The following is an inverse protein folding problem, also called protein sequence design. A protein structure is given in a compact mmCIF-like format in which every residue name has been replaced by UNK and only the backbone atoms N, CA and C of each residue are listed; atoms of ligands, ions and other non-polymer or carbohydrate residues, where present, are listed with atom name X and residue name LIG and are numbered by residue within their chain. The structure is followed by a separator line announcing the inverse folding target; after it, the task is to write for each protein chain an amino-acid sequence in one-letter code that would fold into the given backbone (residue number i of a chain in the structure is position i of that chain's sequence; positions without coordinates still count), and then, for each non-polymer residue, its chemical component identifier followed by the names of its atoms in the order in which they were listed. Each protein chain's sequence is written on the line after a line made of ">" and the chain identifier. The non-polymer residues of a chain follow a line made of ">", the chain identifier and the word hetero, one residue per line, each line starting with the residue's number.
data_IF_308714675773
#
_entry.id   IF_308714675773
#
_cell.length_a   1.000
_cell.length_b   1.000
_cell.length_c   1.000
_cell.angle_alpha   90.00
_cell.angle_beta   90.00
_cell.angle_gamma   90.00
#
_symmetry.space_group_name_H-M   'P 1'
#
loop_
_entity.id
_entity.type
_entity.pdbx_description
1 polymer ?
#
# COMPACT_ATOMS: atom_id res chain seq x y z
N UNK A 1 47.46 32.06 -13.90
CA UNK A 1 46.50 32.39 -13.15
C UNK A 1 45.61 33.10 -14.63
N UNK A 2 45.53 33.90 -15.94
CA UNK A 2 44.60 34.31 -16.72
C UNK A 2 44.03 33.06 -17.61
N UNK A 3 44.46 31.87 -17.60
CA UNK A 3 44.05 31.45 -18.37
C UNK A 3 42.48 30.54 -17.48
N UNK A 4 42.95 30.09 -16.34
CA UNK A 4 41.99 29.73 -15.32
C UNK A 4 40.82 30.66 -15.50
N UNK A 5 40.92 31.87 -15.14
CA UNK A 5 39.51 32.91 -15.26
C UNK A 5 39.01 33.00 -16.78
N UNK A 6 40.16 32.88 -17.71
CA UNK A 6 38.93 32.58 -18.95
C UNK A 6 38.59 30.97 -19.23
N UNK A 7 39.13 30.06 -18.53
CA UNK A 7 38.07 28.86 -18.12
C UNK A 7 36.95 28.90 -17.47
N UNK A 8 36.80 29.45 -16.42
CA UNK A 8 35.71 29.77 -15.36
C UNK A 8 34.77 30.44 -16.55
N UNK A 9 34.83 31.47 -16.93
CA UNK A 9 33.86 32.49 -18.33
C UNK A 9 33.55 31.81 -18.76
N UNK A 10 34.11 31.15 -19.57
CA UNK A 10 33.59 29.78 -20.74
C UNK A 10 32.67 28.75 -20.23
N UNK A 11 33.14 28.18 -18.98
CA UNK A 11 32.28 26.90 -18.56
C UNK A 11 30.93 27.50 -17.88
N UNK A 12 30.94 29.21 -17.03
CA UNK A 12 29.46 29.49 -16.79
C UNK A 12 29.02 30.30 -17.58
N UNK A 13 29.75 30.71 -19.01
CA UNK A 13 28.76 30.68 -19.95
C UNK A 13 27.84 29.03 -20.68
N UNK A 14 28.69 28.37 -20.43
CA UNK A 14 28.28 27.39 -21.39
C UNK A 14 27.42 26.38 -19.95
N UNK A 15 27.01 26.67 -18.85
CA UNK A 15 25.97 26.16 -17.86
C UNK A 15 25.05 27.18 -18.28
N UNK A 16 25.09 28.40 -19.00
CA UNK A 16 23.79 29.17 -18.95
C UNK A 16 22.63 29.20 -20.06
N UNK A 17 23.84 28.61 -20.87
CA UNK A 17 22.95 28.00 -22.18
C UNK A 17 22.86 26.40 -22.72
N UNK A 18 22.73 25.92 -21.40
CA UNK A 18 22.16 24.51 -21.11
C UNK A 18 20.44 24.22 -21.34
N UNK A 19 20.20 23.53 -22.29
CA UNK A 19 18.72 23.48 -22.56
C UNK A 19 17.59 23.52 -20.95
N UNK A 20 16.82 24.01 -21.26
CA UNK A 20 15.68 23.80 -19.97
C UNK A 20 15.32 22.17 -20.06
N UNK A 21 16.18 21.16 -19.50
CA UNK A 21 15.83 19.71 -19.24
C UNK A 21 14.17 19.58 -19.18
N UNK A 22 13.46 19.16 -20.09
CA UNK A 22 11.65 18.97 -19.75
C UNK A 22 11.79 18.28 -18.46
N UNK A 23 11.10 18.54 -17.30
CA UNK A 23 10.93 17.29 -16.42
C UNK A 23 9.44 17.08 -15.76
N UNK A 24 9.18 15.86 -16.51
CA UNK A 24 7.65 15.54 -15.66
C UNK A 24 8.38 14.31 -14.81
N UNK A 25 7.92 14.77 -13.73
CA UNK A 25 8.30 14.03 -12.39
C UNK A 25 7.34 12.79 -12.20
N UNK A 26 7.06 11.41 -12.09
CA UNK A 26 6.76 10.63 -11.66
C UNK A 26 6.76 10.00 -10.57
N UNK A 27 5.62 10.36 -9.48
CA UNK A 27 5.93 9.98 -8.35
C UNK A 27 4.80 9.04 -7.79
N UNK A 28 5.19 7.49 -6.76
CA UNK A 28 4.37 6.14 -6.73
C UNK A 28 4.40 6.20 -5.40
N UNK A 29 3.34 5.86 -5.28
CA UNK A 29 2.94 5.58 -3.81
C UNK A 29 3.49 3.78 -3.35
N UNK A 30 3.74 3.52 -4.35
CA UNK A 30 4.57 2.60 -3.48
C UNK A 30 6.30 2.66 -4.42
N UNK A 31 7.16 1.61 -3.57
CA UNK A 31 8.65 1.82 -3.81
C UNK A 31 8.97 0.47 -4.98
N UNK A 32 9.61 0.46 -5.93
CA UNK A 32 9.84 -0.37 -6.99
C UNK A 32 10.03 -1.89 -6.88
N UNK A 33 10.87 -1.62 -5.40
CA UNK A 33 11.19 -3.02 -5.17
C UNK A 33 10.10 -3.65 -4.16
N UNK A 34 8.65 -3.57 -4.49
CA UNK A 34 7.77 -3.81 -3.49
C UNK A 34 6.80 -4.40 -4.20
N UNK A 35 6.62 -5.83 -3.77
CA UNK A 35 5.74 -6.83 -4.36
C UNK A 35 4.78 -6.95 -3.54
N UNK A 36 3.40 -6.06 -5.15
CA UNK A 36 2.56 -6.32 -4.67
C UNK A 36 1.67 -7.90 -4.52
N UNK A 37 0.98 -8.37 -3.51
CA UNK A 37 0.46 -9.48 -3.70
C UNK A 37 -0.89 -9.64 -3.53
N UNK A 38 -1.46 -10.47 -4.39
CA UNK A 38 -2.76 -10.17 -4.70
C UNK A 38 -3.53 -12.10 -5.09
N UNK A 39 -4.90 -12.14 -4.54
CA UNK A 39 -5.18 -13.68 -4.93
C UNK A 39 -5.68 -13.59 -6.33
N UNK A 40 -5.90 -14.78 -6.74
CA UNK A 40 -6.12 -14.69 -8.62
C UNK A 40 -7.65 -14.13 -8.65
N UNK A 41 -7.65 -13.17 -9.61
CA UNK A 41 -8.94 -12.78 -9.37
C UNK A 41 -8.84 -11.10 -9.09
N UNK A 42 -8.42 -11.11 -7.73
CA UNK A 42 -8.33 -9.78 -6.89
C UNK A 42 -7.60 -8.54 -7.77
N UNK A 43 -8.63 -7.16 -7.91
CA UNK A 43 -8.12 -5.96 -8.07
C UNK A 43 -7.22 -4.98 -6.85
N UNK A 44 -6.26 -4.33 -6.73
CA UNK A 44 -6.02 -3.51 -5.71
C UNK A 44 -5.68 -2.16 -6.42
N UNK A 45 -6.75 -1.30 -5.88
CA UNK A 45 -5.80 0.34 -6.27
C UNK A 45 -4.54 0.87 -5.96
N UNK A 46 -3.99 1.61 -7.45
CA UNK A 46 -2.86 1.32 -7.13
C UNK A 46 -2.03 3.30 -7.51
N UNK A 47 -2.30 3.98 -6.26
CA UNK A 47 -2.00 5.68 -6.62
C UNK A 47 -0.70 5.69 -7.35
N UNK A 48 -0.69 6.69 -8.43
CA UNK A 48 0.58 7.42 -8.84
C UNK A 48 0.14 8.85 -9.06
N UNK A 49 1.32 10.02 -8.97
CA UNK A 49 1.04 11.25 -9.43
C UNK A 49 2.20 11.34 -10.84
N UNK A 50 1.12 12.13 -11.74
CA UNK A 50 2.46 12.88 -12.87
C UNK A 50 2.44 14.58 -11.81
N UNK A 51 3.57 15.04 -11.93
CA UNK A 51 4.11 16.30 -11.80
C UNK A 51 4.75 17.04 -13.27
N UNK A 52 4.14 18.00 -13.29
CA UNK A 52 4.22 19.02 -13.76
C UNK A 52 5.10 20.25 -13.39
N UNK A 53 6.35 20.11 -14.14
CA UNK A 53 7.09 21.39 -13.30
C UNK A 53 7.51 22.04 -13.99
N UNK A 54 7.11 22.33 -15.69
CA UNK A 54 7.20 23.47 -16.53
C UNK A 54 5.64 24.47 -15.92
N UNK A 55 6.02 25.83 -16.72
CA UNK A 55 5.58 27.02 -16.63
C UNK A 55 4.26 27.01 -17.67
N UNK A 56 3.92 26.26 -17.82
CA UNK A 56 2.85 25.43 -19.48
C UNK A 56 2.14 24.45 -18.97
N UNK A 57 1.09 24.09 -20.01
CA UNK A 57 0.13 22.69 -19.63
C UNK A 57 0.84 22.08 -20.69
N UNK A 58 1.07 20.72 -20.20
CA UNK A 58 1.74 19.40 -20.72
C UNK A 58 0.86 18.58 -21.02
N UNK A 59 0.94 17.70 -22.10
CA UNK A 59 -0.22 16.63 -22.45
C UNK A 59 0.48 15.31 -22.41
N UNK A 60 0.62 14.48 -21.73
CA UNK A 60 1.04 13.39 -21.64
C UNK A 60 -0.22 12.11 -22.08
N UNK A 61 1.03 10.97 -22.76
CA UNK A 61 0.40 9.75 -23.04
C UNK A 61 0.76 8.92 -22.42
N UNK A 62 -0.40 7.84 -21.37
CA UNK A 62 0.10 7.02 -20.33
C UNK A 62 -0.72 5.64 -21.48
N UNK A 63 0.45 4.89 -21.20
CA UNK A 63 1.35 3.58 -21.80
C UNK A 63 1.02 2.46 -20.60
N UNK A 64 0.00 1.25 -20.52
CA UNK A 64 -0.17 0.08 -20.03
C UNK A 64 -0.50 -1.06 -20.86
N UNK A 65 -0.32 -2.02 -19.65
CA UNK A 65 -1.28 -3.53 -20.01
C UNK A 65 -2.15 -3.64 -19.39
N UNK A 66 -3.58 -3.54 -20.67
CA UNK A 66 -4.71 -3.91 -20.39
C UNK A 66 -5.02 -5.14 -20.06
N UNK A 67 -4.56 -6.21 -19.95
CA UNK A 67 -4.92 -7.12 -19.48
C UNK A 67 -4.71 -7.62 -17.73
N UNK A 68 -3.74 -6.68 -17.22
CA UNK A 68 -2.62 -6.62 -15.85
C UNK A 68 -3.75 -5.32 -15.64
N UNK A 69 -3.99 -4.17 -15.58
CA UNK A 69 -4.08 -2.89 -15.36
C UNK A 69 -5.41 -2.48 -16.20
N UNK A 70 -5.86 -1.03 -15.54
CA UNK A 70 -7.17 -0.39 -16.08
C UNK A 70 -6.69 0.81 -15.34
N UNK A 71 -6.93 2.04 -16.16
CA UNK A 71 -7.00 3.10 -15.53
C UNK A 71 -8.38 3.77 -15.06
N UNK A 72 -8.80 4.43 -13.90
CA UNK A 72 -10.00 5.00 -13.31
C UNK A 72 -9.82 6.35 -14.04
N UNK A 73 -11.02 6.96 -14.53
CA UNK A 73 -11.35 8.42 -14.92
C UNK A 73 -10.60 9.01 -16.01
N UNK A 74 -9.31 8.27 -16.47
CA UNK A 74 -8.54 9.03 -17.36
C UNK A 74 -8.50 8.63 -18.35
N UNK A 75 -8.22 9.06 -19.73
CA UNK A 75 -8.28 8.30 -20.56
C UNK A 75 -6.71 8.01 -21.14
N UNK A 76 -6.49 7.21 -22.71
CA UNK A 76 -5.02 7.18 -22.96
C UNK A 76 -4.44 8.81 -22.97
N UNK A 77 -4.61 9.77 -22.50
CA UNK A 77 -4.24 10.78 -22.80
C UNK A 77 -4.76 12.03 -21.66
N UNK A 78 -3.87 12.44 -20.99
CA UNK A 78 -3.98 13.75 -19.71
C UNK A 78 -3.49 14.83 -20.22
N UNK A 79 -4.18 16.18 -19.38
CA UNK A 79 -3.56 17.37 -19.62
C UNK A 79 -3.25 17.60 -18.09
N UNK A 80 -2.13 17.68 -18.01
CA UNK A 80 -1.28 18.37 -16.63
C UNK A 80 -1.05 19.72 -16.83
N UNK A 81 -1.94 20.52 -15.84
CA UNK A 81 -1.73 21.68 -15.82
C UNK A 81 -0.17 22.65 -15.19
N UNK A 82 0.63 23.43 -15.40
CA UNK A 82 1.55 24.37 -15.19
C UNK A 82 1.50 24.35 -14.13
N UNK A 83 2.69 24.15 -13.60
CA UNK A 83 3.21 23.86 -11.91
C UNK A 83 3.13 22.72 -10.64
N UNK A 84 1.93 22.20 -11.42
CA UNK A 84 0.86 21.12 -10.39
C UNK A 84 1.19 19.40 -10.66
N UNK A 85 0.49 18.75 -10.18
CA UNK A 85 -0.15 17.70 -10.02
C UNK A 85 -0.82 17.10 -10.54
N UNK A 86 -1.13 15.93 -10.99
CA UNK A 86 -2.53 14.93 -11.49
C UNK A 86 -1.72 13.57 -10.86
N UNK A 87 -3.22 13.69 -9.71
CA UNK A 87 -3.23 12.00 -9.32
C UNK A 87 -3.78 11.59 -10.53
N UNK A 88 -3.34 9.72 -10.46
CA UNK A 88 -3.94 8.68 -11.41
C UNK A 88 -4.39 7.68 -10.51
N UNK A 89 -5.50 7.19 -10.88
CA UNK A 89 -5.75 5.75 -9.97
C UNK A 89 -5.55 4.56 -10.89
N UNK A 90 -4.72 3.64 -10.90
CA UNK A 90 -4.62 2.84 -11.78
C UNK A 90 -5.37 1.33 -10.54
N UNK A 91 -6.23 0.82 -11.44
CA UNK A 91 -6.96 -0.47 -11.10
C UNK A 91 -5.96 -1.94 -11.34
N UNK A 92 -5.45 -2.71 -10.62
CA UNK A 92 -4.71 -3.68 -10.92
C UNK A 92 -5.27 -5.08 -10.85
N UNK A 93 -5.08 -6.04 -11.98
CA UNK A 93 -5.95 -6.82 -11.44
C UNK A 93 -5.14 -7.95 -11.57
N UNK A 94 -5.01 -9.44 -10.84
CA UNK A 94 -4.05 -10.41 -10.81
C UNK A 94 -5.03 -11.51 -11.94
N UNK A 95 -4.38 -12.15 -13.10
CA UNK A 95 -5.09 -12.81 -13.97
C UNK A 95 -5.56 -14.44 -13.21
N UNK A 96 -6.36 -14.67 -13.57
CA UNK A 96 -7.01 -15.90 -13.04
C UNK A 96 -6.58 -17.24 -13.29
N UNK A 97 -5.44 -17.23 -14.42
CA UNK A 97 -4.95 -18.27 -14.56
C UNK A 97 -3.36 -18.93 -14.48
N UNK A 98 -2.95 -17.77 -13.10
CA UNK A 98 -2.04 -17.72 -12.38
C UNK A 98 -2.28 -18.82 -11.23
N UNK A 99 -0.90 -19.56 -10.79
CA UNK A 99 -0.52 -20.77 -10.15
C UNK A 99 -0.22 -19.71 -8.79
N UNK A 100 -0.23 -20.07 -7.63
CA UNK A 100 0.15 -19.32 -6.46
C UNK A 100 1.49 -19.27 -6.54
N UNK A 101 2.08 -18.52 -6.36
CA UNK A 101 3.61 -18.24 -6.09
C UNK A 101 4.29 -17.16 -7.69
N UNK A 102 3.36 -17.46 -8.75
CA UNK A 102 4.10 -16.53 -9.73
C UNK A 102 4.24 -15.57 -9.90
N UNK A 103 4.81 -14.84 -10.21
CA UNK A 103 5.27 -13.31 -10.48
C UNK A 103 4.57 -13.01 -11.70
N UNK A 104 4.01 -11.61 -11.68
CA UNK A 104 3.82 -11.12 -13.17
C UNK A 104 3.99 -9.75 -12.57
N UNK A 105 4.76 -9.29 -14.21
CA UNK A 105 5.13 -8.04 -14.20
C UNK A 105 4.24 -6.99 -14.97
N UNK A 106 3.97 -5.90 -13.88
CA UNK A 106 3.17 -4.79 -14.30
C UNK A 106 4.00 -3.56 -14.24
N UNK A 107 3.88 -3.16 -15.92
CA UNK A 107 4.80 -1.86 -16.38
C UNK A 107 3.78 -0.97 -16.79
N UNK A 108 4.38 0.18 -16.63
CA UNK A 108 3.32 1.64 -17.48
C UNK A 108 4.23 2.48 -17.86
N UNK A 109 3.89 3.22 -18.85
CA UNK A 109 4.87 5.00 -19.24
C UNK A 109 4.28 5.66 -19.09
N UNK A 110 4.86 6.67 -18.89
CA UNK A 110 4.25 8.48 -19.31
C UNK A 110 5.44 8.63 -20.07
N UNK A 111 4.84 9.37 -20.92
CA UNK A 111 5.18 9.90 -22.23
C UNK A 111 4.74 11.48 -22.49
N UNK A 112 5.34 12.57 -22.22
CA UNK A 112 5.17 14.06 -22.84
C UNK A 112 4.88 13.83 -24.26
N UNK A 113 3.68 14.27 -24.57
CA UNK A 113 3.81 14.38 -26.06
C UNK A 113 3.75 15.68 -26.44
N UNK A 114 3.16 16.71 -25.84
CA UNK A 114 3.04 18.04 -26.17
C UNK A 114 3.69 19.10 -24.68
N UNK A 115 3.94 20.08 -25.07
CA UNK A 115 4.28 21.49 -24.01
C UNK A 115 4.68 22.40 -24.96
N UNK A 116 4.65 23.54 -23.80
CA UNK A 116 4.90 25.16 -24.68
C UNK A 116 6.26 25.30 -24.87
N UNK A 117 7.29 24.42 -25.88
CA UNK A 117 8.32 24.97 -26.08
C UNK A 117 8.26 24.75 -27.89
N UNK A 118 8.59 25.53 -28.44
CA UNK A 118 8.92 25.93 -30.20
C UNK A 118 8.95 25.02 -30.72
N UNK A 119 9.41 23.40 -30.91
CA UNK A 119 9.94 22.30 -31.47
C UNK A 119 9.55 21.22 -31.14
N UNK A 120 9.30 20.20 -31.76
CA UNK A 120 8.95 18.21 -31.91
C UNK A 120 9.86 17.89 -31.05
N UNK A 121 9.83 18.07 -29.68
CA UNK A 121 10.86 17.79 -28.50
C UNK A 121 10.95 16.05 -28.57
N UNK A 122 11.99 15.43 -28.97
CA UNK A 122 12.07 13.89 -28.77
C UNK A 122 12.11 13.73 -26.93
N UNK A 123 10.81 13.49 -26.31
CA UNK A 123 10.65 13.37 -24.88
C UNK A 123 10.59 12.14 -24.62
N UNK A 124 11.55 11.52 -23.59
CA UNK A 124 11.91 10.87 -22.89
C UNK A 124 10.90 10.04 -21.98
N UNK A 125 10.45 8.65 -22.60
CA UNK A 125 9.08 7.89 -21.92
C UNK A 125 9.67 7.80 -20.49
N UNK A 126 8.91 8.03 -19.34
CA UNK A 126 9.26 7.42 -17.89
C UNK A 126 8.57 6.10 -17.97
N UNK A 127 9.46 5.11 -17.57
CA UNK A 127 8.65 3.71 -17.63
C UNK A 127 8.74 3.32 -16.37
N UNK A 128 7.77 2.69 -15.54
CA UNK A 128 8.02 2.09 -14.51
C UNK A 128 7.42 0.40 -13.87
N UNK A 129 7.93 -0.51 -13.71
CA UNK A 129 7.21 -1.47 -13.50
C UNK A 129 7.90 -2.15 -12.04
N UNK A 130 6.76 -2.77 -11.38
CA UNK A 130 6.76 -3.50 -10.24
C UNK A 130 6.15 -5.21 -10.41
N UNK A 131 6.54 -6.29 -9.46
CA UNK A 131 6.00 -7.60 -9.84
C UNK A 131 4.54 -7.34 -8.61
N UNK A 132 3.57 -8.55 -9.19
CA UNK A 132 2.52 -8.92 -8.88
C UNK A 132 3.18 -10.26 -7.89
N UNK A 133 2.78 -11.07 -6.93
CA UNK A 133 3.06 -11.94 -6.25
C UNK A 133 1.47 -12.89 -5.95
N UNK A 134 1.05 -13.58 -6.94
CA UNK A 134 -0.35 -13.81 -6.71
C UNK A 134 -0.11 -15.28 -5.38
N UNK A 135 -0.91 -14.75 -4.42
CA UNK A 135 -1.08 -15.94 -3.00
C UNK A 135 -2.12 -16.82 -3.26
N UNK A 136 -1.84 -17.53 -2.58
CA UNK A 136 -3.09 -18.89 -2.39
C UNK A 136 -3.76 -17.92 -1.32
N UNK A 137 -5.65 -18.05 -1.64
CA UNK A 137 -6.08 -18.12 -0.46
C UNK A 137 -5.90 -18.66 0.60
N UNK A 138 -5.63 -17.88 1.89
CA UNK A 138 -5.13 -19.11 3.28
C UNK A 138 -6.61 -19.84 3.30
N UNK A 139 -6.74 -20.99 3.48
CA UNK A 139 -7.53 -22.11 3.79
C UNK A 139 -7.99 -21.19 4.72
N UNK A 140 -9.96 -20.90 4.44
CA UNK A 140 -10.72 -20.32 5.08
C UNK A 140 -10.63 -21.38 6.40
N UNK A 141 -9.89 -20.16 7.91
CA UNK A 141 -9.74 -20.77 9.10
C UNK A 141 -11.58 -20.52 9.90
N UNK A 142 -12.05 -21.93 9.51
CA UNK A 142 -13.54 -21.89 9.46
C UNK A 142 -13.46 -21.86 11.20
N UNK A 143 -13.58 -20.93 11.62
CA UNK A 143 -13.92 -20.76 13.27
C UNK A 143 -15.38 -21.77 13.86
N UNK A 144 -15.49 -22.50 12.82
CA UNK A 144 -16.16 -24.10 13.30
C UNK A 144 -15.58 -25.13 14.06
N UNK A 145 -13.76 -24.99 14.09
CA UNK A 145 -12.89 -25.52 14.30
C UNK A 145 -13.13 -25.66 15.89
N UNK A 146 -13.21 -23.91 16.02
CA UNK A 146 -13.36 -23.67 17.77
C UNK A 146 -15.16 -24.13 18.30
N UNK A 147 -14.95 -25.05 17.36
CA UNK A 147 -16.13 -25.13 18.88
C UNK A 147 -15.51 -25.38 20.64
N UNK A 148 -16.44 -24.22 21.08
CA UNK A 148 -15.88 -24.00 22.10
C UNK A 148 -16.43 -25.72 22.86
N UNK A 149 -14.85 -26.03 23.87
CA UNK A 149 -15.80 -27.50 24.27
C UNK A 149 -16.58 -27.35 25.39
N UNK A 150 -17.93 -27.00 25.02
CA UNK A 150 -18.72 -27.02 25.96
C UNK A 150 -19.27 -27.11 27.36
N UNK A 151 -19.02 -28.76 27.24
CA UNK A 151 -18.57 -29.58 28.10
C UNK A 151 -17.82 -29.26 29.20
N UNK A 152 -16.21 -28.80 28.92
CA UNK A 152 -15.01 -28.50 29.37
C UNK A 152 -15.68 -26.80 30.51
N UNK A 153 -16.19 -26.20 29.29
CA UNK A 153 -16.53 -24.83 30.46
C UNK A 153 -17.65 -24.69 30.87
N UNK A 154 -18.99 -25.63 31.07
CA UNK A 154 -19.90 -26.17 32.09
C UNK A 154 -18.77 -26.92 32.85
N UNK A 155 -18.34 -27.61 33.08
CA UNK A 155 -17.69 -28.69 33.84
C UNK A 155 -16.65 -27.70 35.26
N UNK A 156 -16.19 -26.77 34.18
CA UNK A 156 -14.89 -25.67 34.99
C UNK A 156 -15.77 -24.50 36.14
N UNK A 157 -16.85 -24.42 35.40
CA UNK A 157 -17.94 -23.31 36.20
C UNK A 157 -19.09 -24.00 36.95
N UNK A 158 -19.13 -25.33 36.68
CA UNK A 158 -19.71 -25.69 38.24
C UNK A 158 -18.81 -26.28 39.16
N UNK A 159 -17.65 -26.80 39.03
CA UNK A 159 -16.43 -26.81 40.25
C UNK A 159 -16.09 -25.68 40.70
N UNK A 160 -16.34 -24.15 40.07
CA UNK A 160 -16.12 -22.87 40.68
C UNK A 160 -16.99 -22.79 40.97
N UNK A 161 -18.10 -23.12 40.76
CA UNK A 161 -19.34 -22.98 41.83
C UNK A 161 -19.39 -23.89 43.20
N UNK A 162 -19.13 -25.08 43.07
CA UNK A 162 -18.83 -25.64 44.05
C UNK A 162 -17.93 -25.35 45.61
N UNK A 163 -16.55 -24.95 44.86
CA UNK A 163 -15.81 -24.12 45.39
C UNK A 163 -16.09 -22.94 46.77
N UNK A 164 -17.31 -22.03 45.70
CA UNK A 164 -17.77 -20.80 46.56
C UNK A 164 -18.24 -21.72 47.34
N UNK A 165 -19.19 -22.57 47.03
CA UNK A 165 -20.04 -23.26 47.60
C UNK A 165 -20.01 -23.84 49.27
N UNK A 166 -18.85 -24.59 48.82
CA UNK A 166 -18.05 -25.09 50.36
C UNK A 166 -17.18 -24.09 50.94
N UNK A 167 -16.97 -23.01 50.39
CA UNK A 167 -16.36 -21.74 51.35
C UNK A 167 -16.88 -20.79 52.15
N UNK A 168 -18.13 -20.93 51.87
CA UNK A 168 -19.15 -20.01 52.18
C UNK A 168 -19.79 -21.00 53.79
N UNK A 169 -19.62 -22.42 53.54
CA UNK A 169 -20.67 -23.39 54.64
C UNK A 169 -19.37 -23.24 55.75
N UNK A 170 -17.99 -23.41 55.24
CA UNK A 170 -16.78 -23.48 56.40
C UNK A 170 -17.02 -22.00 57.08
N UNK A 171 -17.39 -21.05 56.56
CA UNK A 171 -17.54 -19.58 57.39
C UNK A 171 -18.54 -19.78 58.12
N UNK A 172 -19.65 -19.91 57.97
CA UNK A 172 -20.81 -20.39 58.68
C UNK A 172 -20.19 -21.48 60.41
N UNK A 173 -19.76 -22.13 59.66
CA UNK A 173 -19.35 -23.07 61.19
C UNK A 173 -18.05 -22.30 61.88
N UNK A 174 -17.28 -21.41 62.03
CA UNK A 174 -16.29 -20.91 62.09
C UNK A 174 -17.26 -20.20 63.18
N UNK A 175 -18.08 -19.29 62.48
CA UNK A 175 -19.16 -17.84 63.25
C UNK A 175 -19.84 -18.66 64.56
N UNK A 176 -20.29 -19.69 64.18
CA UNK A 176 -20.97 -20.39 65.25
C UNK A 176 -20.13 -21.04 67.06
N UNK A 177 -18.99 -21.69 66.26
CA UNK A 177 -17.64 -21.58 67.41
C UNK A 177 -17.77 -20.50 68.61
N UNK A 178 -16.78 -19.56 67.74
CA UNK A 178 -16.76 -18.01 68.45
C UNK A 178 -17.74 -17.85 69.25
N UNK A 179 -19.54 -17.51 68.92
CA UNK A 179 -20.29 -17.45 69.70
C UNK A 179 -20.73 -18.24 71.08
N UNK A 180 -20.30 -19.35 70.84
CA UNK A 180 -20.41 -20.23 72.18
C UNK A 180 -18.81 -20.36 73.21
N UNK A 181 -18.00 -19.65 72.96
CA UNK A 181 -16.80 -19.31 73.72
C UNK A 181 -17.20 -18.07 74.43
N UNK A 182 -17.80 -17.00 74.14
CA UNK A 182 -18.49 -16.03 74.34
C UNK A 182 -19.95 -16.46 75.50
N UNK A 183 -20.15 -17.45 75.44
CA UNK A 183 -21.30 -17.44 76.78
C UNK A 183 -20.95 -18.27 77.88
N UNK A 184 -19.49 -18.22 77.84
CA UNK A 184 -18.59 -19.12 79.32
C UNK A 184 -18.14 -18.42 80.00
N UNK A 185 -18.06 -16.87 79.81
CA UNK A 185 -17.39 -15.93 80.45
C UNK A 185 -18.85 -14.94 81.28
#
# INVERSE_FOLDING_TARGET
>A
MKFLRISLIIISVLLTILPSVFSIGIVTDFLENNTLVLLPGESRMHGIRIQNTEDGEVRVKIEYDPAVMSIIEYSKYADVPAKSSLPLQLNITAPLGRNPGDLVRVSYSVQQISGSGAGVPILPAISKSFNIKIQREPARFYLSDITPDIPKILAALAIAYLIVRLSLKKGAKKGKIIKKADRRR
#
